data_IF_007376864155
#
_entry.id   IF_007376864155
#
_cell.length_a   1.000
_cell.length_b   1.000
_cell.length_c   1.000
_cell.angle_alpha   90.00
_cell.angle_beta   90.00
_cell.angle_gamma   90.00
#
_symmetry.space_group_name_H-M   'P 1'
#
loop_
_entity.id
_entity.type
_entity.pdbx_description
1 polymer ?
#
# COMPACT_ATOMS: atom_id res chain seq x y z
N UNK A 1 14.74 3.58 13.85
CA UNK A 1 16.15 2.65 13.98
C UNK A 1 17.30 1.86 13.37
N UNK A 2 16.78 0.25 13.93
CA UNK A 2 17.06 -0.90 14.00
C UNK A 2 17.23 -0.63 11.89
N UNK A 3 15.70 -0.75 11.33
CA UNK A 3 15.56 -0.83 10.36
C UNK A 3 16.35 0.06 9.48
N UNK A 4 16.95 1.17 9.75
CA UNK A 4 17.39 2.45 8.84
C UNK A 4 18.81 1.72 8.86
N UNK A 5 19.72 1.35 10.43
CA UNK A 5 20.85 0.99 10.52
C UNK A 5 20.98 -0.42 9.57
N UNK A 6 20.31 -1.22 9.65
CA UNK A 6 20.52 -2.45 8.65
C UNK A 6 20.88 -2.16 7.59
N UNK A 7 20.18 -1.56 6.92
CA UNK A 7 19.74 -1.46 5.68
C UNK A 7 20.97 -0.25 4.97
N UNK A 8 21.31 0.35 5.82
CA UNK A 8 22.95 1.40 5.34
C UNK A 8 23.93 0.40 5.89
N UNK A 9 23.68 -0.60 6.76
CA UNK A 9 25.17 -1.35 6.65
C UNK A 9 25.01 -2.50 5.63
N UNK A 10 24.07 -2.85 5.45
CA UNK A 10 23.60 -3.55 3.80
C UNK A 10 24.35 -3.31 2.53
N UNK A 11 23.78 -1.80 2.55
CA UNK A 11 24.14 -0.63 1.39
C UNK A 11 26.04 -0.44 1.05
N UNK A 12 26.42 0.01 2.28
CA UNK A 12 27.97 -0.16 2.32
C UNK A 12 29.06 -1.18 1.78
N UNK A 13 28.15 -2.50 1.30
CA UNK A 13 28.89 -3.08 0.57
C UNK A 13 28.41 -3.27 -1.09
N UNK A 14 27.43 -2.34 -1.37
CA UNK A 14 26.92 -2.25 -3.14
C UNK A 14 27.25 -0.66 -3.31
N UNK A 15 27.59 -0.58 -5.06
CA UNK A 15 28.01 0.39 -5.40
C UNK A 15 26.60 1.23 -5.53
N UNK A 16 26.49 2.64 -5.18
CA UNK A 16 25.48 3.62 -5.12
C UNK A 16 24.51 3.10 -6.45
N UNK A 17 25.64 3.06 -7.80
CA UNK A 17 24.53 3.22 -8.81
C UNK A 17 23.91 2.06 -9.27
N UNK A 18 23.65 0.73 -8.54
CA UNK A 18 23.19 -0.41 -8.71
C UNK A 18 21.35 -0.20 -8.21
N UNK A 19 21.77 0.41 -7.21
CA UNK A 19 20.15 1.05 -6.35
C UNK A 19 19.78 2.17 -6.62
N UNK A 20 20.57 3.35 -5.99
CA UNK A 20 19.83 4.57 -6.29
C UNK A 20 19.52 4.93 -7.54
N UNK A 21 18.53 5.49 -7.84
CA UNK A 21 17.60 6.85 -8.53
C UNK A 21 17.70 5.89 -9.81
N UNK A 22 16.97 4.58 -9.32
CA UNK A 22 16.80 4.14 -10.66
C UNK A 22 15.70 4.93 -11.43
N UNK A 23 15.69 4.64 -12.70
CA UNK A 23 15.07 5.36 -14.08
C UNK A 23 13.52 5.74 -13.78
N UNK A 24 12.52 4.83 -13.16
CA UNK A 24 11.36 4.91 -13.35
C UNK A 24 10.82 5.81 -12.07
N UNK A 25 11.67 5.83 -11.13
CA UNK A 25 11.39 7.43 -10.08
C UNK A 25 11.96 8.76 -10.52
N UNK A 26 13.37 8.61 -11.46
CA UNK A 26 13.58 9.93 -12.26
C UNK A 26 12.43 10.28 -12.93
N UNK A 27 11.96 9.29 -13.57
CA UNK A 27 10.52 9.37 -14.99
C UNK A 27 9.42 10.01 -13.66
N UNK A 28 9.18 9.86 -12.53
CA UNK A 28 7.98 10.39 -11.58
C UNK A 28 8.39 12.22 -11.33
N UNK A 29 10.11 12.25 -10.80
CA UNK A 29 10.64 13.46 -9.95
C UNK A 29 10.65 14.35 -11.67
N UNK A 30 11.19 13.65 -12.52
CA UNK A 30 11.16 14.86 -13.92
C UNK A 30 9.58 15.31 -14.08
N UNK A 31 8.48 14.53 -13.88
CA UNK A 31 7.38 15.12 -14.23
C UNK A 31 6.79 15.98 -13.06
N UNK A 32 7.43 15.92 -11.42
CA UNK A 32 7.05 16.91 -10.46
C UNK A 32 7.63 18.51 -10.56
N UNK A 33 8.93 18.01 -11.06
CA UNK A 33 9.62 19.46 -11.84
C UNK A 33 9.36 20.02 -13.19
N UNK A 34 8.85 19.31 -14.03
CA UNK A 34 7.95 20.17 -15.15
C UNK A 34 6.75 20.88 -14.39
N UNK A 35 5.83 19.88 -13.98
CA UNK A 35 4.74 20.77 -12.97
C UNK A 35 5.42 22.20 -12.07
N UNK A 36 6.35 21.77 -11.57
CA UNK A 36 7.20 23.01 -10.72
C UNK A 36 7.33 24.46 -11.17
N UNK A 37 7.83 23.76 -12.42
CA UNK A 37 8.71 24.86 -13.45
C UNK A 37 7.84 25.86 -14.32
N UNK A 38 6.81 24.31 -14.69
CA UNK A 38 6.67 25.15 -16.48
C UNK A 38 4.68 25.27 -15.86
N UNK A 39 4.07 24.38 -14.74
CA UNK A 39 2.97 24.88 -14.76
C UNK A 39 2.12 23.64 -15.43
N UNK A 40 3.04 22.18 -15.72
CA UNK A 40 2.39 21.03 -17.02
C UNK A 40 3.35 20.08 -16.47
N UNK A 41 2.76 18.98 -16.01
CA UNK A 41 3.88 17.63 -15.92
C UNK A 41 4.71 17.36 -16.90
N UNK A 42 4.21 17.46 -17.88
CA UNK A 42 4.88 16.69 -19.15
C UNK A 42 4.13 16.59 -20.66
N UNK A 43 5.33 17.20 -21.59
CA UNK A 43 4.52 16.89 -22.93
C UNK A 43 5.52 16.51 -23.85
N UNK A 44 4.57 15.58 -25.21
CA UNK A 44 5.00 14.96 -25.69
C UNK A 44 6.06 15.89 -26.93
N UNK A 45 6.60 15.20 -27.63
CA UNK A 45 6.88 16.04 -29.17
C UNK A 45 5.88 16.67 -29.86
N UNK A 46 4.67 16.28 -29.71
CA UNK A 46 3.73 16.71 -30.39
C UNK A 46 2.94 17.62 -29.77
N UNK A 47 3.55 18.30 -28.86
CA UNK A 47 2.25 19.05 -27.47
C UNK A 47 1.43 19.02 -26.91
N UNK A 48 1.33 17.27 -27.04
CA UNK A 48 0.05 16.85 -26.11
C UNK A 48 1.00 16.38 -24.55
N UNK A 49 -0.23 16.57 -23.45
CA UNK A 49 0.46 16.08 -22.59
C UNK A 49 0.49 14.44 -22.07
N UNK A 50 1.61 14.03 -21.14
CA UNK A 50 1.32 12.89 -21.10
C UNK A 50 1.73 12.70 -19.87
N UNK A 51 0.98 11.76 -19.39
CA UNK A 51 1.37 10.88 -17.96
C UNK A 51 2.06 9.89 -18.33
N UNK A 52 3.37 10.21 -17.59
CA UNK A 52 4.63 9.19 -17.56
C UNK A 52 4.70 8.47 -16.17
N UNK A 53 4.13 8.94 -15.06
CA UNK A 53 4.13 8.50 -14.16
C UNK A 53 2.85 7.12 -13.45
N UNK A 54 3.50 6.46 -12.76
CA UNK A 54 2.35 5.58 -12.31
C UNK A 54 2.15 5.69 -10.76
N UNK A 55 2.95 6.48 -9.96
CA UNK A 55 2.77 6.57 -8.70
C UNK A 55 2.40 8.44 -8.31
N UNK A 56 0.90 9.12 -8.66
CA UNK A 56 0.92 10.13 -8.24
C UNK A 56 0.87 10.47 -7.01
N UNK A 57 1.29 9.52 -5.50
CA UNK A 57 1.44 10.28 -4.49
C UNK A 57 3.12 10.80 -3.98
N UNK A 58 3.77 10.22 -5.04
CA UNK A 58 5.18 10.35 -5.40
C UNK A 58 5.19 11.61 -6.20
N UNK A 59 4.64 11.71 -7.04
CA UNK A 59 4.60 13.16 -7.81
C UNK A 59 4.17 14.29 -7.02
N UNK A 60 3.45 14.38 -6.50
CA UNK A 60 2.97 15.21 -5.50
C UNK A 60 3.62 15.69 -4.30
N UNK A 61 4.29 14.66 -3.73
CA UNK A 61 5.68 14.76 -2.68
C UNK A 61 6.29 15.48 -3.14
N UNK A 62 7.09 15.08 -4.60
CA UNK A 62 8.99 15.49 -5.34
C UNK A 62 7.57 17.11 -5.70
N UNK A 63 6.74 17.36 -5.62
CA UNK A 63 6.37 18.55 -6.03
C UNK A 63 6.17 20.03 -4.84
N UNK A 64 5.63 18.91 -4.19
CA UNK A 64 5.97 20.14 -2.51
C UNK A 64 7.18 20.50 -2.27
N UNK A 65 8.40 18.96 -2.71
CA UNK A 65 9.46 19.23 -2.09
C UNK A 65 10.45 20.82 -3.23
N UNK A 66 9.94 20.18 -4.69
CA UNK A 66 10.69 21.58 -5.51
C UNK A 66 10.41 22.54 -5.09
N UNK A 67 8.89 22.72 -4.74
CA UNK A 67 8.47 24.35 -4.57
C UNK A 67 8.63 24.51 -2.65
N UNK A 68 9.30 23.70 -1.95
CA UNK A 68 9.80 24.97 -0.98
C UNK A 68 11.52 24.55 -1.02
N UNK A 69 11.99 24.89 -2.55
CA UNK A 69 13.12 25.35 -2.38
C UNK A 69 14.32 24.09 -2.92
N UNK A 70 13.49 22.81 -2.41
CA UNK A 70 14.42 21.35 -2.74
C UNK A 70 15.02 21.82 -3.95
N UNK A 71 16.00 20.92 -4.29
CA UNK A 71 17.06 20.84 -5.47
C UNK A 71 17.54 19.58 -5.81
N UNK A 72 17.31 18.78 -6.96
CA UNK A 72 17.70 17.45 -7.49
C UNK A 72 16.95 16.22 -7.49
N UNK A 73 17.38 15.54 -8.09
CA UNK A 73 16.64 14.23 -7.59
C UNK A 73 16.91 13.30 -5.93
N UNK A 74 17.97 13.55 -6.29
CA UNK A 74 18.62 12.97 -5.08
C UNK A 74 18.36 13.16 -3.86
N UNK A 75 18.30 14.35 -3.70
CA UNK A 75 17.94 14.82 -1.90
C UNK A 75 16.75 14.10 -1.60
N UNK A 76 15.39 14.37 -2.68
CA UNK A 76 14.18 13.90 -2.59
C UNK A 76 13.98 12.33 -1.97
N UNK A 77 15.03 11.43 -3.41
CA UNK A 77 14.96 10.06 -3.31
C UNK A 77 15.43 9.74 -1.95
N UNK A 78 16.79 10.41 -1.29
CA UNK A 78 17.13 9.89 -0.46
C UNK A 78 16.54 10.08 1.19
N UNK A 79 15.55 11.30 1.21
CA UNK A 79 14.78 12.03 2.19
C UNK A 79 13.25 10.79 2.17
N UNK A 80 12.79 10.67 0.80
CA UNK A 80 11.67 9.45 1.12
C UNK A 80 12.32 8.15 1.30
N UNK A 81 13.44 7.33 1.15
CA UNK A 81 13.89 5.99 1.60
C UNK A 81 14.10 6.03 3.05
N UNK A 82 15.23 7.50 3.30
CA UNK A 82 15.09 7.23 4.90
C UNK A 82 13.98 7.23 5.71
N UNK A 83 12.58 8.16 5.49
CA UNK A 83 11.53 8.39 6.07
C UNK A 83 10.74 6.99 6.23
N UNK A 84 10.71 6.47 4.72
CA UNK A 84 10.03 4.88 4.50
C UNK A 84 10.17 4.30 5.28
N UNK A 85 11.57 3.74 5.53
CA UNK A 85 12.56 3.01 6.02
C UNK A 85 12.05 2.89 7.83
N UNK A 86 12.25 4.26 8.79
CA UNK A 86 11.71 4.66 9.67
C UNK A 86 10.58 4.50 9.83
N UNK A 87 9.58 4.63 9.11
CA UNK A 87 7.98 4.62 8.99
C UNK A 87 7.59 2.95 9.44
N UNK A 88 8.41 1.80 8.17
CA UNK A 88 8.34 1.02 7.79
C UNK A 88 8.52 0.05 9.36
N UNK A 89 9.66 0.50 9.90
CA UNK A 89 10.13 0.30 11.27
C UNK A 89 9.38 0.23 12.45
N UNK A 90 8.61 1.14 12.76
CA UNK A 90 7.77 1.75 13.21
C UNK A 90 6.71 0.88 13.58
N UNK A 91 6.14 0.86 11.71
CA UNK A 91 4.74 0.15 11.73
C UNK A 91 4.84 -1.16 12.06
N UNK A 92 6.29 -1.44 11.80
CA UNK A 92 6.32 -3.08 12.87
C UNK A 92 6.40 -3.57 13.62
N UNK A 93 7.13 -2.44 14.66
CA UNK A 93 6.59 -2.87 15.75
C UNK A 93 5.61 -2.50 16.72
N UNK A 94 4.91 -1.45 15.55
CA UNK A 94 3.10 -1.10 16.49
C UNK A 94 2.71 -2.43 15.96
N UNK A 95 2.45 -3.27 14.80
CA UNK A 95 1.84 -4.23 14.58
C UNK A 95 2.07 -5.44 15.35
N UNK A 96 3.29 -5.58 15.98
CA UNK A 96 3.58 -6.82 16.46
C UNK A 96 2.77 -6.32 18.54
N UNK A 97 3.05 -4.82 18.64
CA UNK A 97 2.77 -4.88 19.82
C UNK A 97 0.67 -4.96 19.82
N UNK A 98 0.21 -4.66 18.44
CA UNK A 98 -1.24 -5.11 18.73
C UNK A 98 -1.40 -6.70 18.50
N UNK A 99 -0.56 -7.43 17.82
CA UNK A 99 -1.25 -8.77 17.72
C UNK A 99 -0.18 -9.22 19.17
N UNK A 100 0.43 -8.82 19.91
CA UNK A 100 1.39 -9.56 21.11
C UNK A 100 1.31 -8.45 22.12
N UNK A 101 -0.06 -8.07 22.63
CA UNK A 101 0.10 -7.28 23.66
C UNK A 101 0.37 -7.09 24.99
N UNK A 102 0.53 -8.53 25.34
CA UNK A 102 1.68 -8.89 26.50
C UNK A 102 3.01 -9.40 26.48
N UNK A 103 3.65 -8.61 25.18
CA UNK A 103 5.26 -8.94 25.55
C UNK A 103 5.92 -7.86 25.35
N UNK A 104 7.12 -8.22 26.39
CA UNK A 104 7.41 -7.13 27.14
C UNK A 104 8.37 -6.24 25.91
N UNK A 105 8.83 -4.59 25.57
CA UNK A 105 9.59 -4.17 25.12
C UNK A 105 10.26 -5.10 24.31
N UNK A 106 11.19 -5.49 25.10
CA UNK A 106 12.57 -6.26 24.53
C UNK A 106 12.38 -7.23 23.37
N UNK A 107 11.15 -8.02 23.75
CA UNK A 107 10.86 -9.05 22.79
C UNK A 107 10.45 -8.36 21.43
N UNK A 108 9.52 -7.70 21.42
CA UNK A 108 8.89 -6.35 20.53
C UNK A 108 10.13 -5.86 19.89
N UNK A 109 10.91 -5.98 20.39
CA UNK A 109 12.58 -4.80 19.98
C UNK A 109 13.22 -6.02 18.76
N UNK A 110 13.03 -7.32 19.95
CA UNK A 110 13.96 -8.18 18.75
C UNK A 110 13.14 -9.16 17.78
N UNK A 111 11.59 -9.04 17.83
CA UNK A 111 11.25 -9.58 16.74
C UNK A 111 10.77 -8.46 15.44
N UNK A 112 11.22 -7.19 15.89
CA UNK A 112 10.99 -6.35 14.95
C UNK A 112 12.59 -6.13 14.37
N UNK A 113 13.67 -6.86 15.03
CA UNK A 113 15.14 -7.00 14.40
C UNK A 113 15.29 -8.21 13.36
N UNK A 114 14.34 -9.20 13.75
CA UNK A 114 14.42 -10.04 13.07
C UNK A 114 13.65 -9.89 11.71
N UNK A 115 12.42 -9.32 12.25
CA UNK A 115 11.57 -8.95 10.71
C UNK A 115 12.89 -8.46 9.67
N UNK A 116 13.03 -7.14 10.75
CA UNK A 116 14.40 -6.74 9.46
C UNK A 116 15.30 -7.11 9.17
N UNK A 117 16.16 -7.98 9.62
CA UNK A 117 17.16 -9.06 8.74
C UNK A 117 16.32 -10.15 7.67
N UNK A 118 15.10 -10.37 7.86
CA UNK A 118 14.53 -11.40 7.08
C UNK A 118 14.07 -10.50 5.76
N UNK A 119 13.42 -9.78 6.18
CA UNK A 119 12.64 -8.88 5.08
C UNK A 119 13.62 -8.10 4.04
N UNK A 120 14.98 -7.42 5.06
CA UNK A 120 16.03 -6.83 4.01
C UNK A 120 17.58 -7.74 3.61
N UNK A 121 17.03 -9.14 3.60
CA UNK A 121 17.77 -10.32 3.93
C UNK A 121 17.90 -10.38 2.11
N UNK A 122 17.54 -10.31 1.32
CA UNK A 122 16.87 -10.30 -0.15
C UNK A 122 17.59 -8.75 -1.03
N UNK A 123 17.87 -9.08 -2.08
CA UNK A 123 18.78 -8.35 -2.86
C UNK A 123 17.39 -7.19 -3.32
N UNK A 124 16.66 -8.77 -4.02
CA UNK A 124 15.06 -7.83 -4.29
C UNK A 124 14.31 -6.83 -3.44
N UNK A 125 13.90 -7.07 -2.12
CA UNK A 125 13.13 -6.38 -0.79
C UNK A 125 14.06 -5.35 -0.89
N UNK A 126 15.21 -5.38 -0.64
CA UNK A 126 16.50 -4.30 -0.13
C UNK A 126 16.46 -2.85 -1.09
N UNK A 127 16.94 -3.30 -2.47
CA UNK A 127 16.85 -2.98 -3.55
C UNK A 127 15.89 -2.28 -4.21
N UNK A 128 14.66 -3.23 -4.17
CA UNK A 128 13.37 -2.30 -4.61
C UNK A 128 12.90 -1.27 -3.29
N UNK A 129 13.41 -1.50 -2.19
CA UNK A 129 12.98 -0.70 -1.18
C UNK A 129 13.89 0.71 -1.18
N UNK A 130 15.31 0.36 -1.44
CA UNK A 130 16.42 1.44 -1.23
C UNK A 130 16.60 2.27 -2.45
N UNK A 131 15.29 1.62 -3.94
CA UNK A 131 15.64 2.10 -5.07
C UNK A 131 15.27 3.71 -5.36
N UNK A 132 14.52 4.24 -4.42
CA UNK A 132 13.96 5.88 -4.27
C UNK A 132 12.62 6.01 -5.56
N UNK A 133 12.31 4.28 -5.89
CA UNK A 133 10.86 4.39 -6.44
C UNK A 133 9.79 4.50 -5.23
N UNK A 134 8.41 4.50 -5.87
CA UNK A 134 6.99 4.66 -5.23
C UNK A 134 6.88 3.48 -4.35
N UNK A 135 7.77 2.77 -3.99
CA UNK A 135 7.77 1.26 -3.02
C UNK A 135 8.33 1.96 -1.44
N UNK A 136 9.27 2.95 -1.15
CA UNK A 136 9.62 3.40 0.05
C UNK A 136 8.53 4.10 0.63
N UNK A 137 7.55 4.62 -0.12
CA UNK A 137 6.51 5.28 0.21
C UNK A 137 4.79 4.40 0.57
N UNK A 138 4.98 3.17 -0.82
CA UNK A 138 3.80 2.75 -0.72
C UNK A 138 3.64 1.39 0.58
N UNK A 139 4.96 0.53 0.50
CA UNK A 139 4.95 -0.08 1.43
C UNK A 139 4.95 0.28 3.09
N UNK A 140 5.44 1.29 3.38
CA UNK A 140 5.21 1.96 4.64
C UNK A 140 3.68 1.82 4.39
N UNK A 141 2.70 2.48 3.61
CA UNK A 141 1.26 3.25 3.86
C UNK A 141 0.62 1.93 3.86
N UNK A 142 1.14 0.75 3.33
CA UNK A 142 0.19 -0.43 3.19
C UNK A 142 -0.03 -1.33 4.74
N UNK A 143 1.51 -1.37 5.36
CA UNK A 143 1.48 -1.47 6.53
C UNK A 143 0.90 -0.73 7.59
N UNK A 144 0.59 1.03 7.50
CA UNK A 144 -0.04 1.67 8.33
C UNK A 144 -1.68 1.44 7.67
N UNK A 145 -2.50 0.91 7.01
CA UNK A 145 -3.27 0.65 6.28
C UNK A 145 -3.93 -1.01 7.70
N UNK A 146 -3.11 -1.72 7.16
CA UNK A 146 -3.00 -3.10 7.85
C UNK A 146 -2.81 -2.57 9.49
N UNK A 147 -2.23 -1.86 10.10
CA UNK A 147 -1.97 -1.17 11.69
C UNK A 147 -3.38 -0.68 11.99
N UNK A 148 -3.49 0.02 11.31
CA UNK A 148 -5.06 1.01 11.48
C UNK A 148 -6.33 0.37 11.43
N UNK A 149 -6.29 -0.72 10.16
CA UNK A 149 -7.32 -1.81 10.22
C UNK A 149 -7.58 -2.57 11.35
N UNK A 150 -6.53 -3.04 11.50
CA UNK A 150 -6.58 -3.73 13.29
C UNK A 150 -7.30 -3.11 14.00
N UNK A 151 -6.29 -1.76 14.17
CA UNK A 151 -6.48 -0.64 15.40
C UNK A 151 -8.04 -0.50 15.27
N UNK A 152 -9.02 0.04 14.20
CA UNK A 152 -10.61 0.44 14.30
C UNK A 152 -11.42 -1.19 14.43
N UNK A 153 -10.59 -2.03 14.24
CA UNK A 153 -11.47 -3.30 14.66
C UNK A 153 -11.10 -3.78 16.46
N UNK A 154 -10.11 -3.47 16.45
CA UNK A 154 -10.16 -4.01 18.03
C UNK A 154 -10.01 -3.08 19.09
N UNK A 155 -9.92 -1.76 18.41
CA UNK A 155 -9.85 -0.32 19.35
C UNK A 155 -11.20 0.52 19.18
N UNK A 156 -11.47 1.02 19.93
CA UNK A 156 -13.13 2.10 20.05
C UNK A 156 -12.49 2.64 18.85
N UNK A 157 -13.91 2.94 17.69
CA UNK A 157 -13.92 2.76 16.50
C UNK A 157 -13.43 4.86 15.69
N UNK A 158 -13.52 4.92 17.00
CA UNK A 158 -12.58 6.59 16.70
C UNK A 158 -11.63 6.69 15.47
N UNK A 159 -11.07 5.52 15.19
CA UNK A 159 -9.81 5.70 14.14
C UNK A 159 -10.05 5.56 12.28
N UNK A 160 -11.21 5.51 12.18
CA UNK A 160 -12.05 5.39 10.74
C UNK A 160 -11.35 6.38 10.05
N UNK A 161 -11.18 7.76 10.06
CA UNK A 161 -10.06 8.72 9.77
C UNK A 161 -9.30 8.62 9.13
N UNK A 162 -8.21 7.57 9.83
CA UNK A 162 -6.65 7.30 9.59
C UNK A 162 -6.77 6.20 8.58
N UNK A 163 -7.47 5.27 8.93
CA UNK A 163 -7.98 4.13 8.24
C UNK A 163 -8.35 4.20 6.79
N UNK A 164 -9.12 4.87 6.84
CA UNK A 164 -9.95 6.09 5.11
C UNK A 164 -8.84 6.74 4.65
N UNK A 165 -8.23 7.66 5.19
CA UNK A 165 -7.21 8.21 4.78
C UNK A 165 -5.65 7.48 3.96
N UNK A 166 -5.20 6.50 4.79
CA UNK A 166 -3.69 5.38 4.46
C UNK A 166 -4.51 4.76 3.48
N UNK A 167 -5.49 4.37 3.39
CA UNK A 167 -6.21 3.16 2.48
C UNK A 167 -6.45 4.60 1.02
N UNK A 168 -6.82 5.48 1.24
CA UNK A 168 -6.69 6.51 0.07
C UNK A 168 -5.47 6.60 -0.13
N UNK A 169 -4.59 7.37 0.44
CA UNK A 169 -3.08 7.62 0.01
C UNK A 169 -2.47 6.08 -0.22
N UNK A 170 -2.65 5.04 -0.26
CA UNK A 170 -1.91 3.76 -0.87
C UNK A 170 -2.68 3.40 -1.92
N UNK A 171 -3.86 3.98 -2.39
CA UNK A 171 -4.53 3.53 -3.62
C UNK A 171 -4.06 4.54 -4.49
N UNK A 172 -3.24 5.83 -4.26
CA UNK A 172 -2.75 6.23 -5.30
C UNK A 172 -1.19 6.29 -5.22
N UNK A 173 -0.64 6.06 -4.39
CA UNK A 173 1.06 5.56 -4.58
C UNK A 173 0.91 4.65 -5.42
N UNK A 174 0.36 3.78 -5.94
CA UNK A 174 -0.13 3.14 -7.26
C UNK A 174 -1.44 2.89 -7.73
N UNK A 175 -1.36 3.24 -8.79
CA UNK A 175 -2.91 2.86 -9.31
C UNK A 175 -3.21 1.15 -9.15
N UNK A 176 -2.40 0.38 -9.65
CA UNK A 176 -3.14 -0.73 -9.75
C UNK A 176 -3.29 -0.93 -8.40
N UNK A 177 -3.05 -0.14 -6.97
CA UNK A 177 -3.75 -1.30 -6.24
C UNK A 177 -4.67 -1.13 -5.56
N UNK A 178 -5.40 -0.41 -6.54
CA UNK A 178 -7.12 -0.19 -5.93
C UNK A 178 -7.28 -1.67 -6.03
N UNK A 179 -7.08 -2.94 -6.91
CA UNK A 179 -7.34 -4.02 -6.98
C UNK A 179 -6.77 -4.63 -5.75
N UNK A 180 -6.57 -4.61 -4.85
CA UNK A 180 -5.78 -4.61 -3.52
C UNK A 180 -6.69 -3.94 -2.39
N UNK A 181 -7.16 -2.83 -2.56
CA UNK A 181 -7.48 -2.15 -1.81
C UNK A 181 -9.12 -1.95 -1.36
N UNK A 182 -9.82 -2.40 -2.32
CA UNK A 182 -11.14 -1.90 -2.48
C UNK A 182 -11.31 -3.66 -1.65
N UNK A 183 -11.28 -4.49 -2.01
CA UNK A 183 -11.92 -5.53 -1.48
C UNK A 183 -11.31 -5.80 0.67
N UNK A 184 -10.04 -5.20 1.13
CA UNK A 184 -9.88 -4.93 2.20
C UNK A 184 -10.46 -3.72 2.53
N UNK A 185 -11.15 -2.37 2.09
CA UNK A 185 -11.61 -1.33 2.71
C UNK A 185 -13.58 -2.37 2.77
N UNK A 186 -13.81 -2.98 1.88
CA UNK A 186 -15.26 -3.54 1.40
C UNK A 186 -15.26 -4.95 2.90
N UNK A 187 -14.09 -5.60 3.28
CA UNK A 187 -14.20 -6.37 4.38
C UNK A 187 -14.10 -5.15 5.82
N UNK A 188 -13.44 -4.41 5.72
CA UNK A 188 -13.71 -3.10 6.91
C UNK A 188 -14.88 -2.63 6.80
N UNK A 189 -15.52 -2.50 6.40
CA UNK A 189 -16.94 -1.82 5.84
C UNK A 189 -17.60 -2.50 6.50
N UNK A 190 -17.78 -3.97 5.99
CA UNK A 190 -19.19 -5.20 6.68
C UNK A 190 -18.59 -5.33 7.58
N UNK A 191 -17.42 -5.61 8.64
CA UNK A 191 -17.51 -5.98 9.71
C UNK A 191 -17.07 -4.71 10.93
N UNK A 192 -17.55 -3.59 9.84
CA UNK A 192 -18.11 -2.31 10.88
C UNK A 192 -19.34 -2.07 10.62
N UNK A 193 -19.96 -1.94 9.86
CA UNK A 193 -21.54 -1.85 9.60
C UNK A 193 -22.47 -1.59 10.72
N UNK A 194 -22.05 -2.99 11.47
CA UNK A 194 -23.72 -3.06 12.16
C UNK A 194 -22.98 -2.60 13.58
N UNK A 195 -21.90 -2.24 14.50
CA UNK A 195 -21.72 -1.43 15.54
C UNK A 195 -21.27 -0.24 15.32
N UNK A 196 -20.46 -0.03 13.85
CA UNK A 196 -19.83 1.33 13.92
C UNK A 196 -20.29 1.92 12.47
N UNK A 197 -20.83 1.75 12.07
CA UNK A 197 -21.93 2.40 10.42
C UNK A 197 -21.18 3.67 10.48
N UNK A 198 -21.16 4.55 10.99
CA UNK A 198 -20.65 5.84 10.79
C UNK A 198 -18.85 5.87 10.75
N UNK A 199 -18.11 5.01 11.31
CA UNK A 199 -16.82 4.88 11.00
C UNK A 199 -16.75 4.46 9.75
N UNK A 200 -17.52 2.90 9.54
CA UNK A 200 -17.43 2.60 7.85
C UNK A 200 -17.48 3.79 7.12
N UNK A 201 -18.80 3.84 7.39
CA UNK A 201 -19.07 5.08 6.16
C UNK A 201 -17.87 6.63 5.66
N UNK A 202 -17.44 6.56 7.03
CA UNK A 202 -16.15 8.23 7.13
C UNK A 202 -15.07 7.17 5.98
N UNK A 203 -14.67 6.13 6.76
CA UNK A 203 -13.59 5.34 5.95
C UNK A 203 -13.52 5.22 4.82
N UNK A 204 -15.08 4.82 3.70
CA UNK A 204 -14.64 4.69 2.92
C UNK A 204 -15.34 6.36 1.84
N UNK A 205 -15.43 7.11 2.33
CA UNK A 205 -16.02 8.10 2.32
C UNK A 205 -14.54 9.31 2.06
N UNK A 206 -13.65 9.09 2.82
CA UNK A 206 -12.27 9.38 3.29
C UNK A 206 -11.56 8.91 1.52
N UNK A 207 -11.54 7.36 1.91
CA UNK A 207 -10.85 6.89 0.83
C UNK A 207 -11.32 7.55 -0.87
N UNK A 208 -12.34 7.25 -0.97
CA UNK A 208 -13.31 7.89 -1.94
C UNK A 208 -12.86 8.99 -2.46
N UNK A 209 -12.95 10.29 -1.72
CA UNK A 209 -12.66 11.34 -1.70
C UNK A 209 -10.98 11.79 -2.18
N UNK A 210 -10.36 10.77 -1.50
CA UNK A 210 -8.47 11.31 -2.19
C UNK A 210 -8.59 10.42 -3.69
N UNK A 211 -9.35 9.18 -3.96
CA UNK A 211 -9.02 8.48 -4.99
C UNK A 211 -9.70 9.97 -6.50
N UNK A 212 -10.97 9.80 -6.23
CA UNK A 212 -11.90 11.11 -7.22
C UNK A 212 -11.17 12.15 -6.92
N UNK A 213 -10.34 12.51 -5.96
CA UNK A 213 -9.53 13.85 -6.01
C UNK A 213 -8.24 13.55 -7.33
N UNK A 214 -7.58 12.93 -7.35
CA UNK A 214 -6.66 11.82 -8.17
C UNK A 214 -7.22 11.91 -9.24
N UNK A 215 -8.16 11.39 -9.52
CA UNK A 215 -8.85 10.91 -10.61
C UNK A 215 -9.28 12.39 -11.53
N UNK A 216 -9.89 13.18 -10.59
CA UNK A 216 -10.51 14.51 -10.87
C UNK A 216 -8.99 15.56 -11.41
N UNK A 217 -7.96 15.14 -10.85
CA UNK A 217 -6.99 15.94 -10.95
C UNK A 217 -5.98 15.23 -12.42
N UNK A 218 -6.20 14.06 -12.34
CA UNK A 218 -5.62 13.27 -14.08
C UNK A 218 -6.91 13.85 -15.29
N UNK A 219 -8.09 13.97 -14.71
CA UNK A 219 -8.93 14.45 -15.73
C UNK A 219 -9.00 15.84 -16.34
N UNK A 220 -8.43 16.70 -15.13
CA UNK A 220 -8.33 18.40 -15.77
C UNK A 220 -6.97 18.29 -16.51
N UNK A 221 -6.03 17.53 -15.91
CA UNK A 221 -4.25 17.73 -16.77
C UNK A 221 -4.08 16.79 -18.03
N UNK A 222 -4.99 15.89 -17.95
CA UNK A 222 -4.50 15.04 -19.56
C UNK A 222 -5.63 14.58 -20.34
N UNK A 223 -6.78 15.03 -19.56
CA UNK A 223 -8.29 14.83 -20.34
C UNK A 223 -8.56 13.40 -20.30
N UNK A 224 -8.28 12.49 -19.89
CA UNK A 224 -8.73 11.48 -19.47
C UNK A 224 -8.54 10.28 -18.13
N UNK A 225 -9.48 9.68 -18.15
CA UNK A 225 -9.25 9.04 -16.45
C UNK A 225 -8.21 7.23 -16.44
N UNK A 226 -8.27 7.02 -17.77
CA UNK A 226 -7.63 6.36 -18.01
C UNK A 226 -5.45 6.24 -17.88
N UNK A 227 -4.52 6.07 -17.38
CA UNK A 227 -3.38 5.71 -17.31
C UNK A 227 -3.30 5.49 -18.99
N UNK A 228 -2.27 6.37 -19.50
CA UNK A 228 -1.63 6.37 -20.61
C UNK A 228 -0.67 5.50 -20.89
N UNK A 229 0.15 4.97 -20.14
CA UNK A 229 0.36 3.65 -20.40
C UNK A 229 -0.26 2.29 -20.59
N UNK A 230 -1.42 2.41 -19.94
CA UNK A 230 -2.66 1.75 -20.56
C UNK A 230 -3.29 1.93 -21.92
N UNK A 231 -3.24 2.75 -21.80
CA UNK A 231 -3.73 3.26 -23.84
C UNK A 231 -2.14 3.01 -24.43
N UNK A 232 -1.09 3.34 -23.80
CA UNK A 232 -0.13 3.11 -24.70
C UNK A 232 0.41 1.37 -25.25
N UNK A 233 -0.19 0.85 -24.00
CA UNK A 233 -0.02 -0.65 -23.82
C UNK A 233 -0.88 -1.63 -24.95
N UNK A 234 -2.09 -0.65 -25.40
CA UNK A 234 -3.14 -1.80 -25.85
C UNK A 234 -3.69 -2.60 -24.90
N UNK A 235 -3.78 -2.33 -23.33
CA UNK A 235 -4.42 -2.79 -22.21
C UNK A 235 -5.92 -2.02 -22.11
N UNK A 236 -6.31 -1.36 -22.66
CA UNK A 236 -7.48 -0.60 -22.31
C UNK A 236 -8.61 -1.88 -21.78
N UNK A 237 -9.16 -2.60 -22.51
CA UNK A 237 -10.19 -3.48 -22.11
C UNK A 237 -9.81 -4.63 -21.32
N UNK A 238 -8.68 -5.32 -21.12
CA UNK A 238 -7.92 -5.51 -19.49
C UNK A 238 -8.54 -4.64 -18.40
N UNK A 239 -7.80 -3.57 -18.50
CA UNK A 239 -8.06 -2.87 -17.36
C UNK A 239 -9.17 -2.49 -16.87
N UNK A 240 -10.22 -2.24 -18.03
CA UNK A 240 -11.74 -1.98 -17.69
C UNK A 240 -12.54 -3.18 -17.14
N UNK A 241 -11.86 -4.31 -17.56
CA UNK A 241 -12.34 -5.33 -17.76
C UNK A 241 -11.90 -5.95 -16.00
N UNK A 242 -10.78 -5.59 -15.79
CA UNK A 242 -10.11 -5.91 -13.95
C UNK A 242 -10.76 -5.48 -13.24
N UNK A 243 -11.31 -3.69 -13.38
CA UNK A 243 -11.95 -2.81 -12.81
C UNK A 243 -13.53 -3.34 -12.08
N UNK A 244 -14.01 -3.84 -13.47
CA UNK A 244 -15.50 -4.08 -13.45
C UNK A 244 -15.79 -5.40 -12.72
N UNK A 245 -14.74 -6.51 -13.06
CA UNK A 245 -14.35 -7.83 -11.83
C UNK A 245 -14.66 -7.16 -10.53
N UNK A 246 -13.15 -6.70 -10.09
CA UNK A 246 -13.32 -5.63 -9.12
C UNK A 246 -14.51 -5.35 -8.49
N UNK A 247 -15.49 -4.52 -8.88
CA UNK A 247 -16.17 -3.77 -8.40
C UNK A 247 -17.65 -4.63 -8.23
N UNK A 248 -17.52 -5.46 -9.21
CA UNK A 248 -18.73 -6.70 -8.96
C UNK A 248 -18.42 -8.00 -7.44
N UNK A 249 -17.20 -7.86 -7.82
CA UNK A 249 -16.78 -9.26 -6.68
C UNK A 249 -16.36 -8.37 -4.87
N UNK A 250 -16.08 -7.20 -5.39
CA UNK A 250 -16.16 -6.11 -4.19
C UNK A 250 -18.18 -6.35 -3.84
N UNK A 251 -18.37 -5.87 -4.23
CA UNK A 251 -19.96 -5.36 -4.16
C UNK A 251 -20.73 -7.25 -3.72
N UNK A 252 -20.36 -7.92 -4.29
CA UNK A 252 -20.91 -9.50 -4.09
C UNK A 252 -20.22 -9.84 -2.51
N UNK A 253 -19.34 -9.54 -2.12
CA UNK A 253 -18.91 -9.58 -0.95
C UNK A 253 -19.76 -8.57 0.18
N UNK A 254 -19.62 -7.96 0.09
CA UNK A 254 -20.51 -6.75 0.72
C UNK A 254 -21.75 -7.22 0.64
N UNK A 255 -22.36 -7.70 -0.36
CA UNK A 255 -23.89 -8.52 -0.35
C UNK A 255 -24.03 -9.67 0.63
N UNK A 256 -23.61 -10.30 -0.01
CA UNK A 256 -23.31 -11.69 0.72
C UNK A 256 -22.91 -11.63 2.57
N UNK A 257 -22.19 -10.71 2.85
CA UNK A 257 -21.52 -10.24 4.39
C UNK A 257 -22.51 -9.59 4.86
N UNK A 258 -23.65 -8.84 4.22
CA UNK A 258 -24.79 -8.40 4.64
C UNK A 258 -25.97 -9.41 4.55
N UNK A 259 -26.21 -9.82 4.29
CA UNK A 259 -27.92 -10.84 3.87
C UNK A 259 -27.35 -12.05 5.17
N UNK A 260 -26.35 -12.84 4.82
CA UNK A 260 -25.83 -14.04 5.19
C UNK A 260 -26.06 -13.84 6.50
N UNK A 261 -25.95 -12.74 7.54
CA UNK A 261 -25.51 -12.52 8.88
C UNK A 261 -24.43 -13.50 9.62
N UNK A 262 -23.07 -13.62 7.99
CA UNK A 262 -21.83 -14.67 8.33
C UNK A 262 -21.48 -13.89 9.69
N UNK A 263 -20.45 -14.78 10.69
CA UNK A 263 -20.07 -14.49 11.82
C UNK A 263 -19.04 -13.64 11.74
N UNK A 264 -18.44 -12.36 11.65
CA UNK A 264 -17.56 -11.46 11.36
C UNK A 264 -16.38 -12.07 11.72
N UNK A 265 -15.96 -13.12 12.35
CA UNK A 265 -14.70 -13.58 12.11
C UNK A 265 -14.16 -14.28 11.23
N UNK A 266 -16.01 -14.78 10.74
CA UNK A 266 -15.43 -16.58 9.76
C UNK A 266 -15.52 -15.64 8.74
N UNK A 267 -16.01 -14.64 8.18
CA UNK A 267 -15.65 -13.52 7.30
C UNK A 267 -14.47 -13.32 6.89
N UNK A 268 -14.32 -12.92 8.16
CA UNK A 268 -12.58 -11.99 7.50
C UNK A 268 -11.09 -12.91 7.95
N UNK A 269 -11.39 -14.34 8.40
CA UNK A 269 -10.65 -15.50 8.10
C UNK A 269 -11.36 -16.01 6.33
N UNK A 270 -12.24 -16.17 6.62
CA UNK A 270 -12.53 -16.45 4.72
C UNK A 270 -12.09 -15.20 3.75
N UNK A 271 -12.18 -14.24 4.08
CA UNK A 271 -11.80 -13.11 3.21
C UNK A 271 -10.18 -13.24 2.91
N UNK A 272 -9.16 -13.40 4.37
CA UNK A 272 -7.83 -13.17 4.29
C UNK A 272 -7.45 -14.35 3.75
N UNK A 273 -8.06 -15.55 3.45
CA UNK A 273 -7.52 -17.02 3.21
C UNK A 273 -8.17 -16.22 1.59
N UNK A 274 -9.16 -15.46 1.33
CA UNK A 274 -9.39 -15.29 -0.11
C UNK A 274 -8.64 -14.70 -1.11
N UNK A 275 -7.92 -13.52 -0.09
CA UNK A 275 -7.08 -12.67 -0.46
C UNK A 275 -5.45 -13.20 -0.58
N UNK A 276 -5.33 -14.35 0.62
CA UNK A 276 -3.79 -14.98 0.22
C UNK A 276 -4.11 -15.78 -0.82
N UNK A 277 -5.16 -16.50 -1.37
CA UNK A 277 -5.25 -17.35 -2.45
C UNK A 277 -5.34 -16.53 -3.74
N UNK A 278 -5.96 -15.43 -3.80
CA UNK A 278 -5.78 -14.19 -5.40
C UNK A 278 -4.48 -13.86 -5.16
N UNK A 279 -3.36 -13.77 -4.03
CA UNK A 279 -2.01 -13.44 -3.67
C UNK A 279 -1.45 -14.34 -5.06
N UNK A 280 -1.68 -16.18 -4.43
CA UNK A 280 -0.95 -17.03 -4.52
C UNK A 280 -1.37 -17.09 -6.44
N UNK A 281 -3.14 -17.50 -6.57
CA UNK A 281 -3.24 -17.14 -7.77
C UNK A 281 -2.20 -16.22 -9.00
N UNK A 282 -2.19 -14.78 -8.02
CA UNK A 282 -1.49 -13.62 -9.03
C UNK A 282 -0.20 -14.49 -9.33
N UNK A 283 0.38 -15.27 -8.37
CA UNK A 283 1.71 -15.27 -8.14
C UNK A 283 1.62 -16.40 -9.07
N UNK A 284 1.23 -17.51 -9.22
CA UNK A 284 1.08 -18.68 -10.30
C UNK A 284 1.06 -18.17 -11.69
N UNK A 285 0.12 -17.04 -11.79
CA UNK A 285 -0.29 -16.82 -13.18
C UNK A 285 1.02 -15.99 -13.44
N UNK A 286 1.92 -14.70 -12.79
CA UNK A 286 2.98 -13.95 -12.62
C UNK A 286 4.15 -15.02 -12.61
N UNK A 287 4.34 -16.12 -12.33
CA UNK A 287 5.18 -17.48 -12.80
C UNK A 287 5.75 -17.81 -14.21
N UNK A 288 4.18 -18.46 -14.21
CA UNK A 288 3.47 -18.79 -15.62
C UNK A 288 4.54 -17.76 -16.75
N UNK A 289 3.89 -16.46 -16.88
CA UNK A 289 4.21 -15.36 -17.64
C UNK A 289 6.07 -15.16 -17.89
N UNK A 290 7.35 -15.81 -17.36
CA UNK A 290 8.28 -15.71 -17.47
C UNK A 290 9.20 -14.29 -16.76
N UNK A 291 8.32 -13.59 -15.55
CA UNK A 291 8.80 -12.40 -15.26
C UNK A 291 9.65 -12.91 -13.87
N UNK A 292 10.54 -12.84 -14.00
CA UNK A 292 11.81 -13.32 -12.70
C UNK A 292 10.93 -13.06 -11.38
N UNK A 293 11.46 -14.37 -10.19
CA UNK A 293 11.22 -14.27 -9.14
C UNK A 293 11.61 -13.45 -8.16
N UNK A 294 12.39 -12.05 -8.42
CA UNK A 294 12.85 -10.98 -7.25
C UNK A 294 11.43 -10.65 -6.54
N UNK A 295 10.09 -10.29 -6.96
CA UNK A 295 8.87 -10.06 -5.87
C UNK A 295 8.54 -10.99 -4.79
N UNK A 296 8.76 -12.67 -5.27
CA UNK A 296 8.21 -13.68 -4.14
C UNK A 296 8.76 -13.00 -2.41
N UNK A 297 9.71 -12.92 -2.24
CA UNK A 297 10.22 -12.64 -0.81
C UNK A 297 9.00 -11.50 0.08
N UNK A 298 8.73 -10.01 -1.23
CA UNK A 298 7.86 -9.15 -0.63
C UNK A 298 6.48 -9.42 -0.25
N UNK A 299 6.00 -10.71 -1.50
CA UNK A 299 5.07 -11.05 -1.44
C UNK A 299 4.83 -12.28 -0.60
N UNK A 300 5.34 -12.88 -0.29
CA UNK A 300 5.81 -13.58 0.77
C UNK A 300 5.55 -13.14 2.31
N UNK A 301 6.19 -12.26 2.80
CA UNK A 301 5.90 -11.23 3.88
C UNK A 301 4.30 -10.35 3.69
N UNK A 302 4.16 -9.99 2.55
CA UNK A 302 2.66 -9.79 2.60
C UNK A 302 1.30 -10.52 3.02
N UNK A 303 1.82 -11.75 2.32
CA UNK A 303 0.91 -13.31 2.64
C UNK A 303 1.20 -13.68 3.98
N UNK A 304 2.03 -13.86 4.65
CA UNK A 304 2.20 -14.01 5.98
C UNK A 304 2.05 -12.88 7.13
N UNK A 305 1.64 -11.32 6.38
CA UNK A 305 1.24 -10.43 7.06
C UNK A 305 -0.42 -10.77 7.34
N UNK A 306 -0.55 -11.27 5.94
CA UNK A 306 -2.04 -11.55 5.99
C UNK A 306 -2.94 -12.66 6.87
N UNK A 307 -1.89 -13.68 7.01
CA UNK A 307 -2.31 -14.93 7.53
C UNK A 307 -2.05 -14.57 8.70
N UNK A 308 -1.82 -13.95 9.47
CA UNK A 308 -0.77 -13.28 11.17
C UNK A 308 -2.06 -12.40 11.10
N UNK A 309 -2.91 -11.66 10.33
CA UNK A 309 -3.45 -10.69 10.58
C UNK A 309 -5.14 -11.65 10.98
N UNK A 310 -5.23 -12.86 9.94
CA UNK A 310 -6.25 -13.68 10.16
C UNK A 310 -6.29 -14.04 11.69
N UNK A 311 -4.96 -14.85 12.01
CA UNK A 311 -4.79 -15.39 12.99
C UNK A 311 -5.00 -14.42 14.44
N UNK A 312 -4.76 -13.39 14.15
CA UNK A 312 -4.59 -12.48 15.71
C UNK A 312 -5.93 -12.05 15.28
N UNK A 313 -6.58 -11.56 14.96
CA UNK A 313 -8.23 -11.42 14.64
C UNK A 313 -8.63 -12.49 15.23
N UNK A 314 -8.85 -13.40 15.12
CA UNK A 314 -9.20 -14.68 14.91
C UNK A 314 -9.16 -15.00 16.85
N UNK A 315 -8.00 -15.17 17.22
CA UNK A 315 -7.53 -15.24 18.27
C UNK A 315 -8.04 -13.73 19.40
N UNK A 316 -8.11 -13.11 18.89
CA UNK A 316 -8.76 -12.11 19.78
C UNK A 316 -10.46 -12.51 19.47
N UNK A 317 -10.55 -12.55 18.78
CA UNK A 317 -12.09 -12.87 19.19
C UNK A 317 -12.81 -14.09 19.90
N UNK A 318 -11.64 -15.17 20.32
CA UNK A 318 -11.94 -16.24 20.95
C UNK A 318 -11.61 -15.78 22.94
N UNK A 319 -10.88 -14.54 22.74
CA UNK A 319 -10.21 -14.37 24.13
C UNK A 319 -11.97 -13.41 24.70
N UNK A 320 -12.59 -12.54 23.94
CA UNK A 320 -13.48 -11.55 24.30
C UNK A 320 -14.97 -12.79 24.52
N UNK A 321 -14.65 -13.84 23.87
CA UNK A 321 -16.19 -14.51 24.85
C UNK A 321 -15.53 -15.56 25.59
N UNK A 322 -14.98 -15.49 26.06
CA UNK A 322 -14.61 -16.42 27.35
C UNK A 322 -14.61 -15.75 28.72
N UNK A 323 -14.32 -14.74 28.79
CA UNK A 323 -14.88 -13.48 29.65
C UNK A 323 -16.84 -13.31 29.81
N UNK A 324 -17.30 -13.90 29.63
CA UNK A 324 -18.34 -13.53 29.37
C UNK A 324 -19.58 -14.42 29.94
N UNK A 325 -18.91 -15.81 30.26
CA UNK A 325 -19.73 -16.81 30.71
C UNK A 325 -18.91 -16.90 32.05
#
# INVERSE_FOLDING_TARGET
MIWTLYAGWRLLSVPTEWWRWRDDAVITLSHARGWVDFGVPSVSSAGERVEGYSAPLQMFFASGFYRLGGSGWAGFLDVQVALGLAMFGCLVACLLRLVFPQVGEAALVAGSTVVAVVGLSTWAALGWFASGMENSLTVPLLLATMVTLIGVLTVEGHRGYAFGLLVGLAGISRTEFAVLLVPVLSIAVVALWREHRHVALRSVGIAASIWGAAYLWRWVTFRTLIPNSALIQDRTDLALGSAVVLVVVSAAIVVVALVWRVDRWRMIAATGLGVAAALIGLLAARSASGWGIAGLPTMITIGLAGAIIVAAITAASGAGRREAW
#
